data_IF_593702111635
#
_entry.id   IF_593702111635
#
_cell.length_a   1.000
_cell.length_b   1.000
_cell.length_c   1.000
_cell.angle_alpha   90.00
_cell.angle_beta   90.00
_cell.angle_gamma   90.00
#
_symmetry.space_group_name_H-M   'P 1'
#
loop_
_entity.id
_entity.type
_entity.pdbx_description
1 polymer ?
#
# COMPACT_ATOMS: atom_id res chain seq x y z
N UNK A 1 11.00 1.33 6.13
CA UNK A 1 10.09 2.33 5.98
C UNK A 1 10.21 3.38 5.32
N UNK A 2 10.24 4.09 3.79
CA UNK A 2 10.99 5.38 3.54
C UNK A 2 10.19 6.60 3.71
N UNK A 3 11.00 7.25 4.54
CA UNK A 3 10.02 8.63 4.78
C UNK A 3 11.24 9.87 3.82
N UNK A 4 10.77 10.45 3.61
CA UNK A 4 11.81 12.10 2.58
C UNK A 4 10.83 13.27 2.93
N UNK A 5 11.06 14.53 3.05
CA UNK A 5 10.63 15.08 3.34
C UNK A 5 10.14 15.94 1.61
N UNK A 6 11.08 15.55 0.93
CA UNK A 6 10.83 16.13 -0.76
C UNK A 6 10.88 15.19 -1.42
N UNK A 7 10.46 14.54 -2.54
CA UNK A 7 10.19 13.48 -3.57
C UNK A 7 10.57 14.09 -4.90
N UNK A 8 11.16 15.51 -4.62
CA UNK A 8 11.94 15.88 -5.94
C UNK A 8 13.38 16.85 -5.43
N UNK A 9 14.31 16.55 -6.38
CA UNK A 9 15.30 17.33 -6.83
C UNK A 9 15.76 18.01 -8.00
N UNK A 10 15.38 19.21 -8.22
CA UNK A 10 15.80 20.08 -9.66
C UNK A 10 14.74 19.25 -10.72
N UNK A 11 15.49 18.35 -11.69
CA UNK A 11 14.48 17.89 -12.90
C UNK A 11 14.19 16.65 -12.43
N UNK A 12 14.65 15.62 -10.95
CA UNK A 12 14.66 14.39 -10.63
C UNK A 12 13.10 14.36 -10.19
N UNK A 13 12.31 13.57 -10.39
CA UNK A 13 11.62 12.55 -9.24
C UNK A 13 11.36 11.39 -9.01
N UNK A 14 11.13 11.17 -7.63
CA UNK A 14 11.18 9.70 -7.16
C UNK A 14 9.81 8.87 -7.24
N UNK A 15 9.48 8.46 -7.74
CA UNK A 15 7.88 7.49 -7.95
C UNK A 15 8.36 6.22 -7.63
N UNK A 16 7.08 5.50 -7.15
CA UNK A 16 6.44 3.88 -6.88
C UNK A 16 7.51 4.15 -5.52
N UNK A 17 8.02 3.15 -5.41
CA UNK A 17 8.61 2.45 -4.08
C UNK A 17 10.03 3.38 -3.71
N UNK A 18 10.28 3.98 -4.86
CA UNK A 18 11.25 4.76 -4.11
C UNK A 18 10.80 6.40 -3.53
N UNK A 19 9.65 6.49 -3.61
CA UNK A 19 9.02 7.57 -3.10
C UNK A 19 8.38 7.21 -1.91
N UNK A 20 7.76 6.10 -2.31
CA UNK A 20 7.05 5.33 -0.82
C UNK A 20 6.58 3.93 -1.04
N UNK A 21 7.46 3.55 -0.34
CA UNK A 21 7.59 1.95 -0.13
C UNK A 21 6.15 1.21 0.92
N UNK A 22 4.98 1.14 0.31
CA UNK A 22 3.85 1.14 1.13
C UNK A 22 3.59 -0.32 0.93
N UNK A 23 4.49 -1.63 1.27
CA UNK A 23 3.80 -3.17 0.82
C UNK A 23 3.44 -4.03 2.13
N UNK A 24 2.30 -4.03 2.87
CA UNK A 24 1.78 -5.26 3.46
C UNK A 24 0.66 -6.25 2.75
N UNK A 25 0.40 -5.51 1.76
CA UNK A 25 -0.51 -7.02 0.89
C UNK A 25 -0.62 -6.96 -0.41
N UNK A 26 0.57 -6.42 -1.22
CA UNK A 26 0.75 -6.28 -2.19
C UNK A 26 0.57 -5.12 -3.21
N UNK A 27 0.01 -3.94 -2.58
CA UNK A 27 -0.37 -2.64 -3.11
C UNK A 27 0.52 -1.61 -3.69
N UNK A 28 2.04 -1.91 -3.93
CA UNK A 28 3.15 -1.27 -4.47
C UNK A 28 2.51 -1.00 -5.78
N UNK A 29 1.81 -1.82 -6.42
CA UNK A 29 2.09 -2.01 -8.14
C UNK A 29 0.81 -0.44 -7.93
N UNK A 30 -0.63 -1.10 -7.50
CA UNK A 30 -1.43 -0.36 -8.07
C UNK A 30 -0.98 1.33 -7.07
N UNK A 31 -0.35 1.41 -6.54
CA UNK A 31 0.20 2.43 -5.93
C UNK A 31 1.07 3.60 -6.75
N UNK A 32 1.86 2.44 -7.78
CA UNK A 32 3.23 3.20 -8.12
C UNK A 32 2.26 3.56 -9.29
N UNK A 33 1.33 2.50 -9.95
CA UNK A 33 0.54 2.88 -11.45
C UNK A 33 -0.42 4.58 -11.11
N UNK A 34 -0.99 4.40 -10.31
CA UNK A 34 -1.79 5.74 -9.79
C UNK A 34 -0.85 6.69 -9.35
N UNK A 35 0.64 6.63 -8.77
CA UNK A 35 1.43 7.62 -8.59
C UNK A 35 2.16 8.17 -9.85
N UNK A 36 2.18 7.01 -11.24
CA UNK A 36 2.98 7.47 -12.26
C UNK A 36 1.63 8.66 -13.15
N UNK A 37 0.73 7.76 -13.06
CA UNK A 37 -0.50 9.09 -13.88
C UNK A 37 -0.74 10.61 -13.25
N UNK A 38 -0.52 10.27 -12.25
CA UNK A 38 -0.59 12.05 -11.15
C UNK A 38 0.80 12.62 -11.76
N UNK A 39 1.90 12.23 -11.39
CA UNK A 39 2.87 12.73 -12.18
C UNK A 39 2.90 13.29 -13.78
N UNK A 40 2.17 11.95 -14.35
CA UNK A 40 1.81 12.90 -16.02
C UNK A 40 0.73 13.76 -16.05
N UNK A 41 -0.22 13.76 -15.55
CA UNK A 41 -0.89 14.93 -15.07
C UNK A 41 -0.49 15.75 -14.81
N UNK A 42 0.30 16.33 -13.83
CA UNK A 42 0.95 17.42 -13.45
C UNK A 42 2.11 18.07 -14.36
N UNK A 43 2.74 17.10 -14.72
CA UNK A 43 3.56 17.31 -15.91
C UNK A 43 3.13 18.18 -17.29
N UNK A 44 1.73 17.53 -17.85
CA UNK A 44 1.08 18.15 -18.51
C UNK A 44 0.03 19.06 -18.56
N UNK A 45 -0.04 19.28 -16.90
CA UNK A 45 -0.63 20.68 -16.42
C UNK A 45 0.57 21.53 -16.42
N UNK A 46 1.61 22.01 -16.32
CA UNK A 46 2.50 22.43 -16.24
C UNK A 46 4.00 22.14 -16.96
N UNK A 47 3.98 22.39 -18.32
CA UNK A 47 4.79 22.19 -19.67
C UNK A 47 6.01 22.61 -19.43
N UNK A 48 6.11 23.83 -18.88
CA UNK A 48 7.37 24.35 -18.77
C UNK A 48 7.87 24.36 -17.21
N UNK A 49 6.86 23.78 -16.33
CA UNK A 49 7.34 24.87 -15.05
C UNK A 49 7.14 22.71 -14.02
N UNK A 50 8.81 22.23 -14.57
CA UNK A 50 8.52 21.18 -13.86
C UNK A 50 8.68 20.67 -12.21
N UNK A 51 9.27 22.43 -11.66
CA UNK A 51 9.15 22.61 -9.97
C UNK A 51 7.66 22.50 -9.76
N UNK A 52 7.04 23.13 -10.65
CA UNK A 52 5.55 23.12 -10.07
C UNK A 52 4.92 21.82 -10.26
N UNK A 53 5.26 21.13 -11.23
CA UNK A 53 4.55 20.05 -11.84
C UNK A 53 4.98 18.89 -10.96
N UNK A 54 6.03 19.02 -9.81
CA UNK A 54 6.71 18.05 -8.66
C UNK A 54 5.95 18.74 -7.70
N UNK A 55 5.71 19.53 -6.92
CA UNK A 55 4.98 20.16 -5.94
C UNK A 55 3.45 19.27 -5.64
N UNK A 56 3.03 19.46 -7.05
CA UNK A 56 1.50 19.42 -7.63
C UNK A 56 1.62 17.48 -7.68
N UNK A 57 2.49 17.09 -8.14
CA UNK A 57 2.93 15.34 -7.90
C UNK A 57 2.86 15.27 -6.18
N UNK A 58 3.46 15.67 -5.78
CA UNK A 58 3.87 15.50 -4.27
C UNK A 58 2.30 15.55 -3.55
N UNK A 59 1.31 16.41 -3.60
CA UNK A 59 0.70 16.81 -2.85
C UNK A 59 -0.20 15.99 -3.46
N UNK A 60 -0.66 15.63 -4.59
CA UNK A 60 -1.60 14.42 -4.81
C UNK A 60 -1.11 12.91 -4.65
N UNK A 61 -0.31 12.70 -4.44
CA UNK A 61 0.37 11.47 -4.42
C UNK A 61 0.57 11.09 -3.51
N UNK A 62 1.17 12.02 -2.18
CA UNK A 62 0.83 12.40 -0.71
C UNK A 62 -0.22 11.79 -0.03
N UNK A 63 -1.85 12.05 -1.09
CA UNK A 63 -2.61 12.04 0.22
C UNK A 63 -3.44 10.30 -0.51
N UNK A 64 -2.92 9.95 -1.48
CA UNK A 64 -2.92 8.32 -1.88
C UNK A 64 -2.18 7.81 -1.01
N UNK A 65 -0.71 8.39 -0.41
CA UNK A 65 0.21 7.31 0.53
C UNK A 65 -0.48 7.26 1.66
N UNK A 66 -0.49 8.55 2.47
CA UNK A 66 -1.09 9.20 3.91
C UNK A 66 -1.96 8.00 4.51
N UNK A 67 -3.19 7.53 3.74
CA UNK A 67 -3.90 6.73 4.17
C UNK A 67 -3.90 5.07 4.51
N UNK A 68 -2.99 4.41 3.27
CA UNK A 68 -2.17 3.44 3.80
C UNK A 68 -1.06 3.26 4.52
N UNK A 69 -0.36 4.43 4.26
CA UNK A 69 0.58 4.50 5.52
C UNK A 69 0.16 4.86 7.03
N UNK A 70 -0.46 5.44 6.93
CA UNK A 70 -1.09 5.31 8.56
C UNK A 70 -1.54 4.02 9.30
N UNK A 71 -2.15 3.10 8.59
CA UNK A 71 -2.95 2.25 8.71
C UNK A 71 -1.51 0.60 8.86
N UNK A 72 -0.51 1.01 8.09
CA UNK A 72 0.35 -0.19 7.94
C UNK A 72 0.76 -0.49 9.04
N UNK A 73 1.62 0.23 10.18
CA UNK A 73 1.88 -0.28 11.52
C UNK A 73 0.92 -1.10 12.05
N UNK A 74 -0.54 -0.25 12.30
CA UNK A 74 -1.16 -1.50 12.93
C UNK A 74 -1.48 -3.02 12.21
N UNK A 75 -1.36 -3.14 11.37
CA UNK A 75 -2.00 -3.87 10.24
C UNK A 75 -0.45 -4.66 10.50
N UNK A 76 0.56 -4.20 10.49
CA UNK A 76 1.88 -5.13 10.25
C UNK A 76 1.96 -5.61 11.64
N UNK A 77 1.46 -5.18 12.97
CA UNK A 77 1.74 -6.13 14.21
C UNK A 77 0.47 -7.00 14.59
N UNK A 78 -0.38 -7.02 13.29
CA UNK A 78 -1.74 -7.96 13.72
C UNK A 78 -1.24 -9.49 12.81
N UNK A 79 -0.73 -8.79 11.42
CA UNK A 79 -0.10 -9.92 10.92
C UNK A 79 1.53 -10.50 11.30
N UNK A 80 2.00 -10.03 12.03
CA UNK A 80 3.58 -10.46 12.64
C UNK A 80 3.42 -9.86 13.96
N UNK A 81 2.70 -10.69 14.79
CA UNK A 81 3.16 -9.81 16.26
C UNK A 81 4.47 -10.34 16.82
N UNK A 82 4.56 -9.49 17.75
CA UNK A 82 6.32 -9.69 18.52
C UNK A 82 6.05 -10.71 19.16
N UNK A 83 4.87 -10.90 20.13
CA UNK A 83 4.83 -11.86 21.10
C UNK A 83 4.07 -13.36 20.77
N UNK A 84 4.84 -14.19 21.62
CA UNK A 84 4.51 -15.86 21.54
C UNK A 84 2.73 -15.97 21.26
N UNK A 85 2.39 -15.59 22.35
CA UNK A 85 0.58 -15.06 22.43
C UNK A 85 -0.13 -14.53 21.12
N UNK A 86 0.49 -13.93 21.04
CA UNK A 86 0.15 -13.01 19.82
C UNK A 86 0.21 -14.32 18.19
N UNK A 87 1.31 -14.34 18.02
CA UNK A 87 1.43 -15.89 17.28
C UNK A 87 0.20 -16.78 17.72
N UNK A 88 0.22 -17.23 18.68
CA UNK A 88 -0.51 -18.34 18.70
C UNK A 88 -1.98 -17.97 18.57
N UNK A 89 -2.52 -16.81 19.08
CA UNK A 89 -3.54 -16.68 18.35
C UNK A 89 -4.03 -15.98 17.54
N UNK A 90 -3.04 -15.66 16.37
CA UNK A 90 -3.75 -15.38 15.02
C UNK A 90 -3.61 -16.73 14.06
N UNK A 91 -2.40 -17.94 14.77
CA UNK A 91 -2.63 -19.02 14.23
C UNK A 91 -4.25 -19.63 14.17
N UNK A 92 -4.75 -19.51 15.40
CA UNK A 92 -6.13 -19.96 15.67
C UNK A 92 -6.94 -19.12 15.43
N UNK A 93 -6.94 -18.11 14.87
CA UNK A 93 -8.13 -17.25 14.17
C UNK A 93 -7.80 -18.03 12.76
N UNK A 94 -6.84 -18.12 11.98
CA UNK A 94 -6.51 -18.43 10.45
C UNK A 94 -6.96 -19.87 10.86
N UNK A 95 -6.84 -20.85 11.52
CA UNK A 95 -7.45 -21.96 11.31
C UNK A 95 -8.70 -22.04 11.23
N UNK A 96 -8.84 -21.15 12.33
CA UNK A 96 -10.87 -21.39 12.26
C UNK A 96 -11.29 -21.08 10.83
N UNK A 97 -11.07 -19.85 10.34
CA UNK A 97 -11.17 -19.42 8.61
C UNK A 97 -11.37 -20.65 7.78
N UNK A 98 -9.96 -21.09 8.20
CA UNK A 98 -9.45 -21.85 7.24
C UNK A 98 -10.68 -23.38 7.25
N UNK A 99 -11.28 -23.72 8.55
CA UNK A 99 -11.76 -24.83 8.48
C UNK A 99 -12.99 -24.36 8.24
N UNK A 100 -13.67 -23.18 8.69
CA UNK A 100 -15.61 -22.55 8.01
C UNK A 100 -15.38 -23.22 6.69
N UNK A 101 -14.38 -22.53 5.59
CA UNK A 101 -14.42 -22.32 4.21
C UNK A 101 -13.89 -23.73 3.69
N UNK A 102 -13.36 -24.69 4.61
CA UNK A 102 -13.41 -26.17 4.38
C UNK A 102 -14.58 -26.81 4.29
N UNK A 103 -15.13 -26.65 5.52
CA UNK A 103 -16.78 -27.18 5.74
C UNK A 103 -17.72 -26.39 4.79
N UNK A 104 -17.61 -25.46 4.52
CA UNK A 104 -18.63 -24.56 3.44
C UNK A 104 -18.73 -25.09 2.02
N UNK A 105 -17.27 -25.46 1.78
CA UNK A 105 -16.82 -26.40 0.04
C UNK A 105 -17.23 -28.06 0.29
N UNK A 106 -17.16 -28.57 1.55
CA UNK A 106 -17.55 -29.93 1.50
C UNK A 106 -19.39 -29.90 1.50
N UNK A 107 -20.29 -29.23 2.07
CA UNK A 107 -21.72 -29.06 2.48
C UNK A 107 -22.00 -28.84 0.85
N UNK A 108 -21.53 -28.12 0.05
CA UNK A 108 -21.63 -27.55 -1.58
C UNK A 108 -21.40 -28.35 -2.62
N UNK A 109 -20.51 -29.16 -1.94
CA UNK A 109 -19.98 -30.40 -2.97
C UNK A 109 -21.08 -32.15 -2.41
N UNK A 110 -21.69 -31.80 -1.60
CA UNK A 110 -22.65 -32.77 -1.53
C UNK A 110 -23.96 -33.02 -1.96
N UNK A 111 -24.29 -31.73 -2.68
CA UNK A 111 -25.71 -31.23 -2.95
C UNK A 111 -25.56 -31.00 -4.72
N UNK A 112 -24.66 -31.76 -5.17
CA UNK A 112 -24.32 -31.74 -6.95
C UNK A 112 -24.49 -33.50 -6.91
#
# INVERSE_FOLDING_TARGET
RVVMAEWASGRVALVGDASSCVSLFGDGSTLAIAGAYALAQALAESPRDHAQAFRQYQARHGKLVAGPQRNVTRVASILVPRTELGVSLRNRVVALVGSAQAGARRLRGWAR
#
